data_IF_269036024592
#
_entry.id   IF_269036024592
#
_cell.length_a   1.000
_cell.length_b   1.000
_cell.length_c   1.000
_cell.angle_alpha   90.00
_cell.angle_beta   90.00
_cell.angle_gamma   90.00
#
_symmetry.space_group_name_H-M   'P 1'
#
loop_
_entity.id
_entity.type
_entity.pdbx_description
1 polymer ?
#
# COMPACT_ATOMS: atom_id res chain seq x y z
N UNK A 1 8.82 35.22 12.59
CA UNK A 1 7.63 35.74 12.13
C UNK A 1 6.62 34.85 13.16
N UNK A 2 5.33 35.86 13.42
CA UNK A 2 4.38 35.15 14.34
C UNK A 2 2.97 35.05 13.24
N UNK A 3 2.64 33.61 13.03
CA UNK A 3 1.95 33.02 12.33
C UNK A 3 0.47 32.59 13.11
N UNK A 4 -0.62 33.85 12.87
CA UNK A 4 -1.87 33.38 14.01
C UNK A 4 -3.02 33.14 12.26
N UNK A 5 -3.48 31.63 12.97
CA UNK A 5 -4.51 30.52 12.34
C UNK A 5 -5.75 31.39 13.07
N UNK A 6 -6.94 31.50 11.67
CA UNK A 6 -8.37 31.71 12.23
C UNK A 6 -8.63 30.48 12.67
N UNK A 7 -9.07 30.00 13.63
CA UNK A 7 -10.05 28.76 14.17
C UNK A 7 -11.66 28.36 13.56
N UNK A 8 -11.64 29.15 12.60
CA UNK A 8 -13.33 28.95 11.58
C UNK A 8 -12.74 27.62 11.15
N UNK A 9 -11.76 26.81 10.71
CA UNK A 9 -11.64 25.79 9.69
C UNK A 9 -11.27 26.18 8.34
N UNK A 10 -10.95 27.38 8.01
CA UNK A 10 -10.73 27.86 6.83
C UNK A 10 -9.59 27.91 6.40
N UNK A 11 -8.36 27.20 7.52
CA UNK A 11 -7.16 27.23 7.37
C UNK A 11 -6.42 29.17 7.23
N UNK A 12 -7.31 29.93 6.84
CA UNK A 12 -6.64 30.97 7.30
C UNK A 12 -5.65 31.36 8.18
N UNK A 13 -4.49 32.45 7.53
CA UNK A 13 -3.58 33.26 8.79
C UNK A 13 -3.07 34.54 8.77
N UNK A 14 -2.33 35.01 9.25
CA UNK A 14 -1.66 35.99 9.42
C UNK A 14 -0.61 36.67 10.36
N UNK A 15 0.27 36.89 9.47
CA UNK A 15 1.58 37.62 9.77
C UNK A 15 1.70 39.01 10.57
N UNK A 16 2.42 38.68 12.02
CA UNK A 16 3.00 39.64 12.56
C UNK A 16 4.74 39.32 13.07
N UNK A 17 5.17 40.12 13.69
CA UNK A 17 6.31 40.37 14.28
C UNK A 17 6.18 39.54 15.65
N UNK A 18 7.20 38.68 16.02
CA UNK A 18 7.69 37.81 16.57
C UNK A 18 7.78 38.95 17.79
N UNK A 19 7.03 37.96 18.82
CA UNK A 19 7.45 39.00 20.31
C UNK A 19 8.80 38.90 21.03
N UNK A 20 9.23 39.67 21.31
CA UNK A 20 10.55 39.77 21.91
C UNK A 20 11.23 38.47 22.69
N UNK A 21 10.03 38.30 23.80
CA UNK A 21 10.22 37.20 24.73
C UNK A 21 10.45 35.31 23.99
N UNK A 22 10.31 35.52 22.53
CA UNK A 22 10.36 34.34 22.00
C UNK A 22 11.88 34.34 20.88
N UNK A 23 12.01 35.42 20.50
CA UNK A 23 13.43 35.71 19.74
C UNK A 23 14.31 35.02 20.07
N UNK A 24 14.79 34.87 21.35
CA UNK A 24 16.32 34.01 21.42
C UNK A 24 15.37 32.37 21.22
N UNK A 25 14.59 31.96 21.60
CA UNK A 25 14.41 30.72 21.75
C UNK A 25 13.90 30.27 20.07
N UNK A 26 13.52 30.49 19.27
CA UNK A 26 13.53 30.73 17.93
C UNK A 26 14.41 30.60 17.42
N UNK A 27 15.60 31.71 17.75
CA UNK A 27 17.04 31.48 16.91
C UNK A 27 17.66 30.64 17.64
N UNK A 28 17.31 29.79 18.49
CA UNK A 28 18.28 28.68 18.75
C UNK A 28 17.58 27.66 18.27
N UNK A 29 16.41 27.31 18.12
CA UNK A 29 15.87 26.42 17.30
C UNK A 29 16.07 26.03 15.95
N UNK A 30 16.05 27.22 15.94
CA UNK A 30 16.37 27.57 13.74
C UNK A 30 18.21 27.05 14.13
N UNK A 31 18.87 27.51 14.85
CA UNK A 31 20.23 27.11 14.51
C UNK A 31 20.53 25.43 15.17
N UNK A 32 19.90 25.01 16.28
CA UNK A 32 19.74 23.78 16.11
C UNK A 32 18.98 22.97 15.24
N UNK A 33 18.16 23.29 14.11
CA UNK A 33 17.81 22.62 13.04
C UNK A 33 18.90 22.97 11.64
N UNK A 34 19.49 24.10 11.72
CA UNK A 34 20.77 24.31 10.88
C UNK A 34 21.96 23.40 11.23
N UNK A 35 22.46 23.02 12.35
CA UNK A 35 23.12 22.55 13.03
C UNK A 35 22.84 20.64 12.51
N UNK A 36 21.44 20.07 12.73
CA UNK A 36 21.06 18.67 12.43
C UNK A 36 21.42 18.75 11.10
N UNK A 37 20.97 19.27 10.20
CA UNK A 37 21.08 19.51 8.68
C UNK A 37 22.55 18.95 8.17
N UNK A 38 23.07 19.87 8.90
CA UNK A 38 24.70 20.00 8.35
C UNK A 38 24.99 18.42 8.72
N UNK A 39 24.76 17.99 10.08
CA UNK A 39 25.30 16.69 10.58
C UNK A 39 24.89 15.66 9.55
N UNK A 40 24.02 15.95 8.53
CA UNK A 40 23.66 14.64 7.71
C UNK A 40 24.21 14.65 6.79
N UNK A 41 25.24 15.51 6.18
CA UNK A 41 26.11 15.60 4.79
C UNK A 41 27.43 16.16 5.53
N UNK A 42 29.04 15.47 5.54
CA UNK A 42 30.04 15.34 5.70
C UNK A 42 30.85 17.30 5.34
N UNK A 43 30.35 17.55 3.88
CA UNK A 43 30.13 18.83 3.18
C UNK A 43 29.63 19.70 3.10
N UNK A 44 28.57 19.86 3.76
CA UNK A 44 27.66 20.71 4.68
C UNK A 44 28.23 21.19 6.20
N UNK A 45 28.85 19.94 6.60
CA UNK A 45 29.00 20.35 7.96
C UNK A 45 31.08 20.93 8.19
N UNK A 46 31.34 20.45 7.01
CA UNK A 46 32.44 21.44 7.02
C UNK A 46 32.31 22.83 6.64
N UNK A 47 31.57 23.06 5.67
CA UNK A 47 31.14 24.56 5.58
C UNK A 47 30.61 25.23 6.68
N UNK A 48 29.37 24.47 7.22
CA UNK A 48 29.28 25.14 8.46
C UNK A 48 30.27 25.40 9.80
N UNK A 49 31.16 24.90 9.86
CA UNK A 49 32.44 25.12 10.71
C UNK A 49 33.27 26.42 9.88
N UNK A 50 33.26 26.34 8.67
CA UNK A 50 33.90 27.14 8.04
C UNK A 50 33.21 28.73 7.96
N UNK A 51 32.16 28.65 7.70
CA UNK A 51 31.55 29.98 7.05
C UNK A 51 30.12 30.23 8.15
N UNK A 52 30.09 29.25 9.35
CA UNK A 52 29.21 29.50 10.52
C UNK A 52 27.37 29.38 10.54
N UNK A 53 27.38 29.70 8.60
CA UNK A 53 25.93 29.56 8.54
C UNK A 53 25.99 28.78 6.38
N UNK A 54 24.55 28.46 6.71
CA UNK A 54 24.81 27.35 5.32
C UNK A 54 23.63 28.36 4.58
N UNK A 55 23.58 28.12 3.03
CA UNK A 55 22.48 29.11 2.45
C UNK A 55 21.26 28.43 2.55
N UNK A 56 20.07 29.19 1.99
CA UNK A 56 19.03 28.48 2.08
C UNK A 56 18.39 27.46 1.19
N UNK A 57 19.58 27.57 -0.38
CA UNK A 57 19.47 26.19 -1.12
C UNK A 57 20.45 25.22 -0.83
N UNK A 58 21.58 25.36 -0.17
CA UNK A 58 22.13 24.46 1.03
C UNK A 58 21.54 23.51 1.86
N UNK A 59 20.82 24.15 3.00
CA UNK A 59 19.84 23.18 3.61
C UNK A 59 18.80 22.94 2.97
N UNK A 60 17.88 23.54 1.97
CA UNK A 60 17.28 22.79 1.28
C UNK A 60 17.57 21.53 0.41
N UNK A 61 18.39 21.28 -0.16
CA UNK A 61 18.96 20.09 -0.32
C UNK A 61 19.36 19.53 0.16
N UNK A 62 20.45 19.35 1.43
CA UNK A 62 20.68 18.97 2.22
C UNK A 62 19.56 17.97 2.87
N UNK A 63 18.13 19.05 3.52
CA UNK A 63 17.17 18.40 4.19
C UNK A 63 16.60 17.40 3.51
N UNK A 64 16.28 17.70 2.44
CA UNK A 64 15.63 16.41 1.11
C UNK A 64 16.77 15.66 1.41
N UNK A 65 17.79 15.35 1.21
CA UNK A 65 18.96 14.24 1.37
C UNK A 65 18.32 13.58 2.50
N UNK A 66 18.66 14.28 3.54
CA UNK A 66 18.53 13.66 5.08
C UNK A 66 17.38 13.24 5.09
N UNK A 67 15.88 13.56 4.74
CA UNK A 67 15.03 13.07 4.63
C UNK A 67 14.93 11.70 3.88
N UNK A 68 15.71 11.74 2.63
CA UNK A 68 15.70 10.32 1.79
C UNK A 68 16.53 9.00 2.41
N UNK A 69 18.02 9.77 3.26
CA UNK A 69 18.45 8.64 4.18
C UNK A 69 17.57 7.97 5.34
N UNK A 70 16.47 8.92 5.98
CA UNK A 70 15.78 8.66 7.42
C UNK A 70 16.64 9.04 8.24
N UNK A 71 17.68 10.00 8.09
CA UNK A 71 18.84 10.09 9.68
C UNK A 71 17.72 11.53 10.04
N UNK A 72 16.95 12.33 9.52
CA UNK A 72 16.11 13.33 9.92
C UNK A 72 14.76 13.58 10.04
N UNK A 73 13.92 13.41 11.01
CA UNK A 73 12.79 13.19 11.23
C UNK A 73 11.98 14.61 11.77
N UNK A 74 11.49 15.17 10.78
CA UNK A 74 10.74 16.85 10.80
C UNK A 74 9.68 16.54 11.98
N UNK A 75 9.78 17.34 12.74
CA UNK A 75 8.13 17.60 13.75
C UNK A 75 7.81 18.56 13.53
N UNK A 76 6.01 18.21 13.45
CA UNK A 76 5.68 19.95 13.00
C UNK A 76 4.72 19.77 14.09
N UNK A 77 4.10 21.03 14.13
CA UNK A 77 2.89 20.93 15.60
C UNK A 77 1.59 21.86 14.51
N UNK A 78 0.89 20.98 14.12
CA UNK A 78 -0.52 21.16 13.68
C UNK A 78 -1.90 20.89 14.31
N UNK A 79 -3.18 21.38 14.03
CA UNK A 79 -3.98 20.30 14.13
C UNK A 79 -4.92 20.49 13.04
N UNK A 80 -5.52 19.54 12.90
CA UNK A 80 -6.07 18.80 11.27
C UNK A 80 -7.70 19.46 11.25
N UNK A 81 -8.29 19.28 12.97
CA UNK A 81 -9.39 19.27 13.16
C UNK A 81 -9.79 20.81 12.91
N UNK A 82 -8.68 21.61 13.01
CA UNK A 82 -8.76 23.62 13.13
C UNK A 82 -8.60 23.83 11.83
N UNK A 83 -7.71 23.01 11.16
CA UNK A 83 -7.18 23.63 9.92
C UNK A 83 -5.73 24.53 10.43
N UNK A 84 -5.64 24.43 11.58
CA UNK A 84 -4.25 24.79 12.01
C UNK A 84 -2.46 24.30 11.19
N UNK A 85 -2.06 24.40 10.41
CA UNK A 85 -0.18 24.51 9.85
C UNK A 85 -0.47 23.13 9.18
N UNK A 86 -1.51 22.41 8.28
CA UNK A 86 -1.79 21.51 7.18
C UNK A 86 -1.36 21.99 6.09
N UNK A 87 -1.83 23.09 5.40
CA UNK A 87 -1.39 23.80 4.50
C UNK A 87 0.16 23.68 4.35
N UNK A 88 1.08 24.29 5.07
CA UNK A 88 2.37 24.22 5.38
C UNK A 88 3.11 22.67 5.68
N UNK A 89 2.23 21.96 6.00
CA UNK A 89 2.70 20.51 6.01
C UNK A 89 2.89 19.87 4.66
N UNK A 90 1.81 20.27 3.81
CA UNK A 90 1.56 19.88 2.56
C UNK A 90 2.40 20.76 1.47
N UNK A 91 2.73 21.68 1.84
CA UNK A 91 4.17 22.27 1.03
C UNK A 91 4.95 22.08 1.22
N UNK A 92 5.70 21.62 2.75
CA UNK A 92 6.82 20.80 2.95
C UNK A 92 6.69 19.67 2.51
N UNK A 93 5.62 19.07 2.47
CA UNK A 93 6.11 17.73 1.65
C UNK A 93 6.02 18.03 0.43
N UNK A 94 5.32 18.40 -0.70
CA UNK A 94 5.59 19.28 -1.86
C UNK A 94 6.96 19.36 -2.19
N UNK A 95 7.61 20.22 -1.06
CA UNK A 95 8.82 20.76 -1.58
C UNK A 95 10.22 19.48 -1.28
N UNK A 96 9.58 18.71 -0.24
CA UNK A 96 11.35 18.08 0.30
C UNK A 96 10.79 16.67 0.26
N UNK A 97 9.70 16.22 0.23
CA UNK A 97 9.25 15.04 0.33
C UNK A 97 9.92 14.34 -0.92
N UNK A 98 9.75 12.99 -0.72
CA UNK A 98 10.17 11.72 -1.84
C UNK A 98 9.56 11.72 -2.98
N UNK A 99 10.22 12.18 -4.25
CA UNK A 99 9.65 12.00 -5.58
C UNK A 99 9.99 10.48 -6.49
N UNK A 100 9.50 10.46 -7.30
CA UNK A 100 10.33 9.08 -7.98
C UNK A 100 11.44 8.88 -8.56
N UNK A 101 12.09 10.53 -8.63
CA UNK A 101 13.69 10.33 -9.25
C UNK A 101 14.69 9.98 -8.40
N UNK A 102 14.10 10.46 -6.80
CA UNK A 102 14.71 10.42 -5.81
C UNK A 102 15.12 8.25 -5.01
N UNK A 103 14.38 8.01 -6.14
CA UNK A 103 14.52 6.26 -6.38
C UNK A 103 14.37 5.74 -7.83
N UNK A 104 15.08 6.25 -8.04
CA UNK A 104 15.64 6.19 -9.37
C UNK A 104 15.86 4.76 -10.40
N UNK A 105 16.19 4.05 -9.62
CA UNK A 105 16.35 2.77 -9.61
C UNK A 105 15.43 1.75 -8.61
N UNK A 106 14.83 0.81 -9.10
CA UNK A 106 14.52 -0.03 -7.93
C UNK A 106 15.09 -1.55 -8.35
N UNK A 107 15.21 -2.62 -7.30
CA UNK A 107 15.39 -3.44 -7.21
C UNK A 107 14.49 -4.48 -7.75
N UNK A 108 14.01 -5.70 -8.91
CA UNK A 108 13.26 -6.40 -9.28
C UNK A 108 14.77 -7.68 -9.40
N UNK A 109 13.66 -8.88 -10.21
CA UNK A 109 14.03 -10.01 -10.76
C UNK A 109 13.72 -10.37 -11.87
N UNK A 110 14.58 -10.96 -12.78
CA UNK A 110 13.98 -11.19 -14.07
C UNK A 110 13.20 -12.80 -14.22
N UNK A 111 12.09 -12.64 -14.88
CA UNK A 111 11.26 -13.75 -14.07
C UNK A 111 11.31 -14.99 -14.92
N UNK A 112 12.49 -15.20 -15.92
CA UNK A 112 12.74 -16.62 -16.13
C UNK A 112 13.94 -16.92 -15.62
N UNK A 113 14.88 -16.40 -15.04
CA UNK A 113 16.57 -17.08 -14.58
C UNK A 113 16.58 -16.45 -12.91
N UNK A 114 15.57 -15.76 -12.64
CA UNK A 114 15.66 -15.27 -11.15
C UNK A 114 16.64 -14.31 -10.88
N UNK A 115 17.45 -13.90 -11.45
CA UNK A 115 18.86 -13.31 -11.16
C UNK A 115 18.17 -11.46 -10.88
N UNK A 116 18.62 -10.89 -9.98
CA UNK A 116 18.57 -9.61 -9.62
C UNK A 116 18.28 -8.78 -10.53
N UNK A 117 18.01 -7.64 -11.06
CA UNK A 117 17.76 -6.97 -12.43
C UNK A 117 17.45 -5.65 -11.59
N UNK A 118 17.98 -4.53 -12.11
CA UNK A 118 17.56 -2.99 -12.04
C UNK A 118 16.18 -2.85 -12.67
N UNK A 119 15.72 -1.93 -12.38
CA UNK A 119 14.29 -1.54 -12.79
C UNK A 119 14.61 -0.06 -13.20
N UNK A 120 14.93 0.69 -14.37
CA UNK A 120 15.20 2.13 -13.85
C UNK A 120 13.80 2.93 -14.23
N UNK A 121 13.81 3.99 -13.84
CA UNK A 121 12.94 5.09 -14.19
C UNK A 121 12.87 5.45 -15.16
N UNK A 122 13.81 5.73 -16.18
CA UNK A 122 14.54 6.49 -17.26
C UNK A 122 14.27 4.79 -18.38
N UNK A 123 14.00 3.98 -18.19
CA UNK A 123 13.94 2.22 -19.06
C UNK A 123 12.96 2.97 -19.81
N UNK A 124 13.17 2.17 -21.42
CA UNK A 124 12.42 2.14 -22.28
C UNK A 124 11.25 1.55 -22.16
N UNK A 125 11.27 0.23 -21.50
CA UNK A 125 10.69 -0.85 -21.72
C UNK A 125 9.25 -0.70 -20.31
N UNK A 126 8.04 -0.41 -20.84
CA UNK A 126 7.44 -0.41 -19.32
C UNK A 126 7.29 -1.64 -18.48
N UNK A 127 7.04 -1.22 -17.42
CA UNK A 127 7.08 -2.19 -15.68
C UNK A 127 6.15 -1.21 -15.34
N UNK A 128 5.06 -2.32 -14.72
CA UNK A 128 3.99 -1.67 -13.97
C UNK A 128 3.66 -3.25 -13.08
N UNK A 129 3.04 -2.32 -11.76
CA UNK A 129 2.91 -2.87 -10.42
C UNK A 129 1.37 -2.57 -9.92
N UNK A 130 0.70 -3.71 -9.73
CA UNK A 130 -0.79 -3.58 -9.17
C UNK A 130 -0.50 -3.71 -7.64
N UNK A 131 -0.59 -2.86 -6.88
CA UNK A 131 -0.93 -2.77 -5.42
C UNK A 131 -1.60 -2.69 -4.66
N UNK A 132 -2.90 -2.96 -5.70
CA UNK A 132 -4.05 -2.63 -4.89
C UNK A 132 -5.42 -3.17 -5.92
N UNK A 133 -6.53 -4.22 -5.45
CA UNK A 133 -7.80 -3.86 -6.48
C UNK A 133 -8.73 -3.63 -5.76
N UNK A 134 -9.90 -2.92 -6.12
CA UNK A 134 -10.93 -2.75 -5.44
C UNK A 134 -12.15 -3.18 -6.65
N UNK A 135 -12.93 -4.33 -5.90
CA UNK A 135 -14.22 -4.36 -6.95
C UNK A 135 -15.39 -3.08 -6.38
N UNK A 136 -16.02 -2.78 -7.20
CA UNK A 136 -17.02 -1.61 -7.28
C UNK A 136 -18.05 -2.24 -8.31
N UNK A 137 -19.42 -1.89 -7.79
CA UNK A 137 -20.61 -1.94 -8.11
C UNK A 137 -20.34 -1.69 -9.43
N UNK A 138 -21.09 -2.29 -10.79
CA UNK A 138 -21.70 -1.36 -12.10
C UNK A 138 -20.02 -1.06 -12.94
N UNK A 139 -19.00 -1.05 -11.91
CA UNK A 139 -17.30 -0.71 -12.70
C UNK A 139 -17.08 -1.55 -13.06
N UNK A 140 -16.74 -3.14 -11.93
CA UNK A 140 -15.90 -4.07 -11.62
C UNK A 140 -14.88 -3.99 -11.05
N UNK A 141 -13.88 -4.77 -11.52
CA UNK A 141 -12.36 -5.17 -10.88
C UNK A 141 -11.99 -3.25 -11.26
N UNK A 142 -11.41 -2.59 -10.46
CA UNK A 142 -10.37 -1.81 -10.66
C UNK A 142 -8.79 -1.54 -10.16
N UNK A 143 -8.16 -2.51 -10.82
CA UNK A 143 -6.78 -2.36 -10.40
C UNK A 143 -6.07 -0.90 -10.13
N UNK A 144 -5.53 -0.86 -8.76
CA UNK A 144 -4.41 0.43 -9.20
C UNK A 144 -3.02 0.36 -9.01
N UNK A 145 -2.14 0.84 -9.62
CA UNK A 145 -0.84 0.40 -10.15
C UNK A 145 0.09 1.33 -10.11
N UNK A 146 1.26 0.86 -9.94
CA UNK A 146 2.56 2.37 -10.09
C UNK A 146 3.07 2.01 -11.71
N UNK A 147 3.48 2.80 -12.02
CA UNK A 147 4.27 2.39 -13.54
C UNK A 147 5.85 3.06 -13.03
N UNK A 148 6.55 1.72 -12.68
CA UNK A 148 7.97 2.03 -12.70
C UNK A 148 9.02 2.74 -13.27
N UNK A 149 9.02 1.78 -14.76
CA UNK A 149 9.76 2.50 -15.90
C UNK A 149 8.58 2.39 -17.12
N UNK A 150 9.44 3.08 -18.11
CA UNK A 150 8.53 3.33 -19.72
C UNK A 150 7.39 4.12 -19.49
N UNK A 151 6.92 4.20 -20.53
CA UNK A 151 5.28 4.49 -20.41
C UNK A 151 4.16 3.41 -20.82
N UNK A 152 3.01 4.05 -20.18
CA UNK A 152 1.97 3.12 -20.71
C UNK A 152 0.90 4.05 -21.33
N UNK A 153 0.22 3.24 -22.43
CA UNK A 153 -1.05 4.05 -23.23
C UNK A 153 -2.34 3.30 -23.04
N UNK A 154 -3.09 3.90 -23.27
CA UNK A 154 -4.58 3.33 -23.50
C UNK A 154 -4.81 2.35 -24.37
N UNK A 155 -4.79 0.73 -24.51
CA UNK A 155 -4.78 -0.04 -25.32
C UNK A 155 -3.26 -0.77 -25.60
N UNK A 156 -2.47 -1.07 -24.67
CA UNK A 156 -1.02 -1.48 -24.81
C UNK A 156 -1.35 -2.50 -24.33
N UNK A 157 -1.04 -3.64 -24.52
CA UNK A 157 -0.58 -5.08 -24.27
C UNK A 157 0.43 -4.89 -23.61
N UNK A 158 0.13 -5.83 -22.27
CA UNK A 158 1.19 -6.11 -21.10
C UNK A 158 1.68 -6.96 -20.86
N UNK A 159 2.38 -7.75 -20.69
CA UNK A 159 2.11 -9.30 -20.23
C UNK A 159 2.53 -9.59 -18.49
N UNK A 160 1.96 -9.79 -17.91
CA UNK A 160 1.50 -10.39 -16.85
C UNK A 160 2.62 -11.33 -16.01
N UNK A 161 3.97 -11.10 -15.72
CA UNK A 161 5.33 -12.11 -15.47
C UNK A 161 5.21 -12.90 -14.20
N UNK A 162 4.38 -12.81 -13.40
CA UNK A 162 3.58 -13.73 -12.13
C UNK A 162 2.32 -14.98 -12.82
N UNK A 163 1.94 -14.46 -13.58
CA UNK A 163 0.79 -15.33 -14.30
C UNK A 163 1.19 -15.78 -15.65
N UNK A 164 1.71 -15.45 -16.35
CA UNK A 164 2.33 -15.73 -17.34
C UNK A 164 0.99 -15.30 -19.04
N UNK A 165 0.42 -14.46 -18.62
CA UNK A 165 -0.46 -13.99 -19.52
C UNK A 165 -0.69 -12.32 -19.96
N UNK A 166 -1.10 -12.37 -20.92
CA UNK A 166 -0.59 -10.90 -21.75
C UNK A 166 -2.44 -10.71 -21.17
N UNK A 167 -2.44 -8.71 -21.16
CA UNK A 167 -3.24 -8.20 -20.60
C UNK A 167 -3.43 -7.00 -21.25
N UNK A 168 -4.54 -6.43 -21.96
CA UNK A 168 -4.69 -5.42 -22.19
C UNK A 168 -4.67 -4.04 -21.61
N UNK A 169 -4.71 -3.10 -21.57
CA UNK A 169 -4.69 -2.00 -20.62
C UNK A 169 -5.80 -1.42 -21.43
N UNK A 170 -7.25 -0.96 -20.70
CA UNK A 170 -8.11 -0.53 -21.15
C UNK A 170 -8.15 1.13 -20.51
N UNK A 171 -9.28 1.36 -20.42
CA UNK A 171 -9.19 2.92 -20.03
C UNK A 171 -8.84 3.04 -18.51
N UNK A 172 -7.77 3.99 -18.22
CA UNK A 172 -7.19 4.60 -17.55
C UNK A 172 -7.47 5.91 -16.59
N UNK A 173 -7.70 5.57 -15.28
CA UNK A 173 -8.13 7.04 -14.32
C UNK A 173 -6.97 7.51 -13.37
N UNK A 174 -6.61 8.60 -12.92
CA UNK A 174 -6.06 9.08 -12.46
C UNK A 174 -7.65 9.23 -11.40
N UNK A 175 -7.14 8.90 -9.47
CA UNK A 175 -8.11 8.96 -8.69
C UNK A 175 -8.11 10.15 -7.58
N UNK A 176 -8.80 10.89 -7.83
CA UNK A 176 -9.25 11.85 -6.83
C UNK A 176 -10.33 11.43 -5.55
N UNK A 177 -10.12 10.98 -5.20
CA UNK A 177 -11.26 10.57 -3.85
C UNK A 177 -12.34 9.94 -4.60
N UNK A 178 -13.19 10.58 -4.91
CA UNK A 178 -14.34 9.80 -5.46
C UNK A 178 -14.42 10.51 -7.29
N UNK A 179 -14.01 11.01 -7.27
CA UNK A 179 -13.51 11.70 -8.42
C UNK A 179 -12.68 11.28 -9.55
N UNK A 180 -13.09 10.85 -10.76
CA UNK A 180 -11.90 10.10 -11.88
C UNK A 180 -11.66 11.23 -12.72
N UNK A 181 -10.45 10.96 -13.24
CA UNK A 181 -10.06 11.82 -14.60
C UNK A 181 -9.49 10.85 -15.40
N UNK A 182 -10.20 11.02 -16.63
CA UNK A 182 -9.53 9.46 -17.73
C UNK A 182 -8.46 10.27 -18.37
N UNK A 183 -7.26 9.39 -18.49
CA UNK A 183 -6.52 9.60 -18.85
C UNK A 183 -5.91 8.73 -20.34
N UNK A 184 -5.24 9.08 -21.15
CA UNK A 184 -4.62 8.39 -22.26
C UNK A 184 -3.06 7.91 -22.44
N UNK A 185 -2.25 8.38 -21.34
CA UNK A 185 -1.05 7.81 -20.94
C UNK A 185 -0.63 8.34 -19.45
N UNK A 186 0.29 7.71 -19.09
CA UNK A 186 1.28 7.42 -17.74
C UNK A 186 2.53 7.16 -18.43
N UNK A 187 3.42 7.76 -17.46
CA UNK A 187 4.50 7.33 -17.65
C UNK A 187 5.16 7.14 -15.92
N UNK A 188 6.65 6.72 -16.07
CA UNK A 188 7.01 6.22 -15.08
C UNK A 188 6.99 7.15 -13.87
N UNK A 189 6.74 6.50 -12.68
CA UNK A 189 6.41 7.49 -11.52
C UNK A 189 5.32 7.88 -10.95
N UNK A 190 3.92 7.80 -12.36
CA UNK A 190 3.13 7.91 -12.08
C UNK A 190 2.34 6.90 -11.15
N UNK A 191 1.05 6.72 -10.94
CA UNK A 191 -0.08 6.05 -10.25
C UNK A 191 -1.32 6.35 -10.64
N UNK A 192 -1.76 5.05 -10.93
CA UNK A 192 -2.70 4.98 -12.17
C UNK A 192 -3.81 3.96 -11.41
N UNK A 193 -5.30 3.65 -11.99
CA UNK A 193 -6.25 3.06 -12.08
C UNK A 193 -6.77 2.46 -13.62
N UNK A 194 -6.80 1.22 -13.79
CA UNK A 194 -7.07 0.59 -14.60
C UNK A 194 -8.52 -0.29 -14.38
N UNK A 195 -9.33 -0.35 -15.29
CA UNK A 195 -10.48 -1.37 -15.21
C UNK A 195 -10.59 -2.62 -16.25
N UNK A 196 -11.01 -3.50 -15.41
CA UNK A 196 -11.63 -4.65 -16.13
C UNK A 196 -10.00 -5.77 -16.22
N UNK A 197 -8.84 -5.69 -15.50
CA UNK A 197 -7.87 -6.81 -16.21
C UNK A 197 -8.44 -8.34 -15.69
N UNK A 198 -8.01 -9.11 -16.38
CA UNK A 198 -8.45 -10.49 -16.45
C UNK A 198 -7.53 -11.54 -15.44
N UNK A 199 -6.96 -11.03 -15.67
CA UNK A 199 -5.86 -12.45 -14.80
C UNK A 199 -4.75 -11.72 -14.08
N UNK A 200 -5.24 -10.17 -13.41
CA UNK A 200 -3.93 -9.58 -12.88
C UNK A 200 -4.61 -9.63 -11.69
N UNK A 201 -3.94 -9.82 -10.44
CA UNK A 201 -4.20 -9.46 -9.11
C UNK A 201 -3.43 -8.93 -8.24
N UNK A 202 -3.29 -8.29 -7.28
CA UNK A 202 -2.62 -7.72 -6.42
C UNK A 202 -1.60 -8.01 -5.92
N UNK A 203 -0.05 -7.54 -6.16
CA UNK A 203 0.87 -7.59 -5.76
C UNK A 203 1.98 -8.30 -7.63
N UNK A 204 0.65 -7.96 -8.37
CA UNK A 204 1.08 -8.58 -9.78
C UNK A 204 2.20 -7.22 -10.55
N UNK A 205 3.02 -8.32 -11.31
CA UNK A 205 3.71 -7.15 -12.08
C UNK A 205 3.42 -7.13 -13.71
N UNK A 206 3.35 -6.23 -14.46
CA UNK A 206 3.25 -6.67 -15.58
C UNK A 206 4.11 -5.82 -16.35
N UNK A 207 4.87 -6.17 -17.83
CA UNK A 207 6.00 -5.21 -18.64
C UNK A 207 5.55 -5.42 -19.70
N UNK A 208 6.28 -4.79 -20.75
CA UNK A 208 6.58 -4.54 -22.00
C UNK A 208 7.03 -6.18 -22.59
N UNK A 209 6.76 -6.79 -23.95
CA UNK A 209 6.82 -8.04 -24.21
C UNK A 209 8.52 -8.32 -23.98
N UNK A 210 9.49 -7.06 -23.98
CA UNK A 210 11.09 -7.66 -24.83
C UNK A 210 11.79 -7.69 -23.37
N UNK A 211 10.96 -7.27 -22.14
CA UNK A 211 11.68 -7.00 -20.42
C UNK A 211 11.01 -7.67 -19.58
N UNK A 212 10.87 -8.93 -19.38
CA UNK A 212 10.39 -9.88 -18.61
C UNK A 212 10.69 -9.57 -16.85
N UNK A 213 10.33 -8.52 -16.35
CA UNK A 213 11.13 -8.33 -14.85
C UNK A 213 9.65 -8.70 -13.91
N UNK A 214 10.17 -8.93 -12.50
CA UNK A 214 9.34 -8.99 -11.65
C UNK A 214 9.22 -8.45 -10.16
N UNK A 215 8.90 -7.56 -9.97
CA UNK A 215 9.10 -6.79 -8.98
C UNK A 215 8.58 -7.88 -7.56
N UNK A 216 9.43 -8.50 -6.40
CA UNK A 216 9.08 -9.02 -5.37
C UNK A 216 7.71 -8.48 -4.58
N UNK A 217 7.03 -9.23 -4.32
CA UNK A 217 5.83 -9.24 -3.62
C UNK A 217 6.10 -8.50 -2.21
N UNK A 218 5.01 -7.87 -1.29
CA UNK A 218 5.66 -7.34 -0.01
C UNK A 218 5.15 -8.81 0.77
N UNK A 219 6.21 -8.95 1.64
CA UNK A 219 5.84 -10.23 2.51
C UNK A 219 4.75 -9.78 3.46
N UNK A 220 3.50 -10.40 3.74
CA UNK A 220 2.56 -9.87 4.78
C UNK A 220 2.53 -10.40 5.80
N UNK A 221 1.82 -10.04 7.16
CA UNK A 221 1.84 -10.81 8.06
C UNK A 221 0.62 -11.95 7.74
N UNK A 222 1.39 -12.88 8.74
CA UNK A 222 0.38 -14.26 9.06
C UNK A 222 -1.06 -13.96 9.37
N UNK A 223 -1.84 -14.53 9.62
CA UNK A 223 -3.11 -14.48 10.15
C UNK A 223 -2.77 -14.76 11.87
N UNK A 224 -3.69 -13.74 12.59
CA UNK A 224 -3.57 -14.11 14.30
C UNK A 224 -4.97 -14.98 14.90
N UNK A 225 -5.73 -14.39 13.92
CA UNK A 225 -7.20 -15.45 14.65
C UNK A 225 -8.07 -16.08 13.58
N UNK A 226 -8.93 -16.93 13.97
CA UNK A 226 -9.60 -17.67 12.89
C UNK A 226 -10.77 -17.71 13.44
N UNK A 227 -11.95 -17.62 12.60
CA UNK A 227 -13.34 -17.92 12.91
C UNK A 227 -14.13 -18.79 11.77
N UNK A 228 -14.56 -19.57 12.46
CA UNK A 228 -15.91 -20.34 11.38
C UNK A 228 -17.01 -19.81 10.93
N UNK A 229 -17.61 -19.57 10.18
CA UNK A 229 -18.76 -19.28 9.61
C UNK A 229 -19.68 -20.37 8.73
N UNK A 230 -21.21 -20.20 8.73
CA UNK A 230 -22.16 -20.74 8.17
C UNK A 230 -23.22 -19.62 7.72
N UNK A 231 -23.77 -19.92 6.68
CA UNK A 231 -24.49 -19.40 6.05
C UNK A 231 -25.90 -19.50 6.97
N UNK A 232 -26.85 -18.23 7.46
CA UNK A 232 -27.82 -18.55 8.06
C UNK A 232 -28.84 -18.39 7.21
N UNK A 233 -29.12 -18.50 5.53
CA UNK A 233 -30.25 -19.11 4.83
C UNK A 233 -29.63 -19.89 3.72
N UNK A 234 -30.54 -21.15 3.49
CA UNK A 234 -29.72 -21.71 2.79
C UNK A 234 -30.19 -21.07 1.20
N UNK A 235 -29.10 -21.51 0.07
CA UNK A 235 -29.21 -21.10 -0.94
C UNK A 235 -27.98 -19.86 -1.06
N UNK A 236 -27.88 -19.21 -0.35
CA UNK A 236 -26.33 -17.77 -0.48
C UNK A 236 -24.85 -18.23 -0.06
N UNK A 237 -24.88 -19.78 -0.64
CA UNK A 237 -23.03 -20.16 -0.14
C UNK A 237 -22.64 -19.60 -1.44
N UNK A 238 -23.57 -19.78 -2.34
CA UNK A 238 -22.51 -19.54 -3.76
C UNK A 238 -22.03 -17.58 -4.06
N UNK A 239 -23.18 -17.02 -3.09
CA UNK A 239 -23.00 -15.38 -3.11
C UNK A 239 -21.24 -15.48 -2.36
N UNK A 240 -21.50 -16.12 -0.82
CA UNK A 240 -20.40 -16.28 0.16
C UNK A 240 -19.21 -16.20 -0.35
N UNK A 241 -19.61 -17.43 -0.90
CA UNK A 241 -17.88 -18.20 -1.77
C UNK A 241 -17.49 -17.02 -2.81
N UNK A 242 -18.30 -16.23 -3.59
CA UNK A 242 -17.70 -15.06 -4.56
C UNK A 242 -17.79 -13.64 -3.89
N UNK A 243 -18.03 -13.54 -2.77
CA UNK A 243 -17.75 -12.26 -1.41
C UNK A 243 -16.31 -12.28 -1.03
N UNK A 244 -16.27 -13.67 -0.31
CA UNK A 244 -14.98 -14.01 0.10
C UNK A 244 -14.20 -13.70 -0.81
N UNK A 245 -13.83 -14.53 -2.49
CA UNK A 245 -13.23 -14.57 -3.03
C UNK A 245 -12.64 -13.15 -3.43
N UNK A 246 -14.26 -12.41 -3.74
CA UNK A 246 -13.69 -10.79 -4.03
C UNK A 246 -13.13 -9.88 -2.39
N UNK A 247 -12.86 -10.32 -1.42
CA UNK A 247 -12.65 -9.29 0.06
C UNK A 247 -11.40 -9.94 -0.11
N UNK A 248 -10.93 -11.23 -0.73
CA UNK A 248 -9.56 -11.65 -0.24
C UNK A 248 -8.77 -10.88 -1.45
N UNK A 249 -9.51 -10.86 -2.67
CA UNK A 249 -8.19 -10.07 -3.79
C UNK A 249 -8.25 -8.88 -3.23
N UNK A 250 -8.96 -8.17 -2.54
CA UNK A 250 -9.16 -6.57 -2.34
C UNK A 250 -7.70 -6.49 -0.97
N UNK A 251 -8.05 -7.71 -0.10
CA UNK A 251 -7.07 -7.85 1.25
C UNK A 251 -6.51 -9.19 1.13
N UNK A 252 -5.14 -9.26 1.04
CA UNK A 252 -4.44 -10.75 0.96
C UNK A 252 -4.29 -10.58 1.76
N UNK A 253 -4.50 -10.26 3.45
CA UNK A 253 -3.85 -10.56 4.77
C UNK A 253 -5.44 -11.19 5.04
N UNK A 254 -6.68 -10.86 4.42
CA UNK A 254 -8.06 -11.75 4.86
C UNK A 254 -8.01 -13.63 3.90
N UNK A 255 -7.92 -14.08 5.13
CA UNK A 255 -7.51 -15.67 4.26
C UNK A 255 -8.70 -16.61 4.71
N UNK A 256 -9.34 -16.97 3.49
CA UNK A 256 -10.53 -17.79 3.66
C UNK A 256 -9.81 -19.21 3.29
N UNK A 257 -10.72 -20.20 3.81
CA UNK A 257 -10.01 -21.95 3.13
C UNK A 257 -11.57 -22.43 4.17
N UNK A 258 -11.46 -23.52 2.96
CA UNK A 258 -12.69 -24.24 3.14
C UNK A 258 -12.27 -25.32 3.11
N UNK A 259 -12.68 -25.88 4.64
CA UNK A 259 -12.42 -27.44 5.15
C UNK A 259 -12.92 -28.79 4.69
N UNK A 260 -12.70 -29.51 3.68
CA UNK A 260 -13.15 -30.33 3.15
C UNK A 260 -14.14 -31.75 3.89
N UNK A 261 -13.19 -31.37 4.87
CA UNK A 261 -12.91 -32.79 5.90
C UNK A 261 -14.32 -32.41 7.08
N UNK A 262 -14.34 -31.35 7.80
CA UNK A 262 -15.43 -30.89 8.63
C UNK A 262 -16.40 -30.36 8.35
N UNK A 263 -16.79 -29.74 6.91
CA UNK A 263 -17.18 -28.98 5.54
C UNK A 263 -17.52 -27.79 6.52
N UNK A 264 -16.95 -26.95 6.87
CA UNK A 264 -17.00 -25.42 7.33
C UNK A 264 -16.13 -24.65 6.22
N UNK A 265 -16.23 -23.54 6.65
CA UNK A 265 -15.35 -22.03 6.07
C UNK A 265 -15.13 -21.08 7.23
N UNK A 266 -13.67 -21.40 7.23
CA UNK A 266 -12.99 -20.88 8.67
C UNK A 266 -12.38 -19.23 7.89
N UNK A 267 -12.34 -18.70 8.27
CA UNK A 267 -11.91 -16.68 8.27
C UNK A 267 -11.13 -16.60 8.96
N UNK A 268 -9.53 -16.13 8.24
CA UNK A 268 -8.70 -15.88 9.14
C UNK A 268 -7.92 -14.75 8.82
N UNK A 269 -7.46 -13.36 9.55
CA UNK A 269 -7.63 -12.38 9.86
C UNK A 269 -6.61 -12.17 11.32
N UNK A 270 -6.25 -10.57 10.76
CA UNK A 270 -5.05 -10.06 11.79
C UNK A 270 -5.69 -9.57 12.99
N UNK A 271 -6.84 -9.56 13.24
CA UNK A 271 -7.69 -9.44 15.01
C UNK A 271 -9.47 -9.20 14.42
N UNK A 272 -10.03 -9.01 15.49
CA UNK A 272 -11.65 -9.78 15.54
C UNK A 272 -12.28 -8.35 14.78
N UNK A 273 -11.75 -7.12 15.16
CA UNK A 273 -12.04 -5.57 14.65
C UNK A 273 -12.15 -5.96 12.60
N UNK A 274 -11.02 -6.89 12.19
CA UNK A 274 -10.46 -7.04 10.82
C UNK A 274 -11.72 -7.90 10.29
N UNK A 275 -11.96 -9.11 11.10
CA UNK A 275 -13.04 -10.08 10.90
C UNK A 275 -14.42 -9.29 10.53
N UNK A 276 -14.54 -8.80 11.62
CA UNK A 276 -16.09 -8.53 11.89
C UNK A 276 -15.93 -7.05 11.05
N UNK A 277 -15.51 -6.49 10.30
CA UNK A 277 -15.46 -5.10 9.04
C UNK A 277 -15.70 -6.37 7.40
N UNK A 278 -14.89 -7.23 7.97
CA UNK A 278 -14.70 -8.16 6.42
C UNK A 278 -16.37 -8.82 6.53
N UNK A 279 -17.14 -9.40 7.27
CA UNK A 279 -17.89 -10.23 7.65
C UNK A 279 -19.51 -8.90 7.49
N UNK A 280 -19.12 -7.54 7.76
CA UNK A 280 -20.31 -6.57 7.56
C UNK A 280 -19.78 -6.16 6.09
N UNK A 281 -18.69 -6.30 5.40
CA UNK A 281 -18.62 -5.99 4.10
C UNK A 281 -19.08 -6.83 3.83
N UNK A 282 -19.51 -8.26 3.41
CA UNK A 282 -20.11 -9.63 2.86
C UNK A 282 -21.86 -9.05 3.23
N UNK A 283 -22.02 -8.52 3.94
CA UNK A 283 -23.70 -8.31 4.21
C UNK A 283 -23.77 -6.94 3.35
N UNK A 284 -23.18 -6.13 3.35
CA UNK A 284 -23.34 -4.68 2.26
C UNK A 284 -23.61 -5.19 1.13
N UNK A 285 -22.40 -6.00 1.00
CA UNK A 285 -22.22 -5.68 -0.77
C UNK A 285 -22.46 -7.28 -1.51
N UNK A 286 -22.65 -7.85 -0.66
CA UNK A 286 -23.57 -9.20 -1.15
C UNK A 286 -25.08 -9.30 -0.88
N UNK A 287 -25.29 -8.73 0.23
CA UNK A 287 -26.67 -8.97 0.66
C UNK A 287 -26.68 -10.70 1.46
N UNK A 288 -25.58 -10.91 2.36
CA UNK A 288 -26.08 -12.35 2.67
C UNK A 288 -25.31 -12.09 4.49
N UNK A 289 -26.30 -12.81 5.15
CA UNK A 289 -25.86 -12.41 6.53
C UNK A 289 -25.79 -14.30 6.55
N UNK A 290 -24.63 -14.13 7.75
CA UNK A 290 -23.61 -15.12 8.60
C UNK A 290 -23.61 -15.41 9.43
N UNK A 291 -23.55 -16.86 10.28
CA UNK A 291 -23.56 -17.03 11.55
C UNK A 291 -21.95 -17.23 11.75
N UNK A 292 -21.54 -16.63 12.76
CA UNK A 292 -20.14 -17.24 13.23
C UNK A 292 -19.83 -17.60 14.35
N UNK A 293 -18.91 -18.79 14.31
CA UNK A 293 -18.65 -19.84 15.75
C UNK A 293 -17.26 -20.16 15.43
N UNK A 294 -16.81 -20.73 16.41
CA UNK A 294 -15.32 -21.28 16.76
C UNK A 294 -15.35 -22.38 16.04
N UNK A 295 -14.08 -22.11 14.53
CA UNK A 295 -13.65 -23.62 14.31
C UNK A 295 -13.65 -24.90 14.40
N UNK A 296 -13.90 -25.69 14.24
CA UNK A 296 -13.46 -27.00 14.84
C UNK A 296 -12.36 -27.48 14.34
N UNK A 297 -11.93 -28.81 15.00
CA UNK A 297 -10.43 -29.10 14.59
C UNK A 297 -10.88 -30.57 14.44
N UNK A 298 -10.20 -31.06 12.99
CA UNK A 298 -9.96 -32.62 13.11
C UNK A 298 -9.38 -33.69 13.81
N UNK A 299 -10.02 -34.13 14.68
CA UNK A 299 -9.78 -35.18 15.28
C UNK A 299 -8.93 -36.29 14.54
N UNK A 300 -7.99 -36.74 15.39
CA UNK A 300 -6.95 -37.69 14.15
C UNK A 300 -7.00 -39.17 15.51
N UNK A 301 -7.14 -40.25 15.05
CA UNK A 301 -7.31 -41.56 15.79
C UNK A 301 -5.83 -41.97 15.38
N UNK A 302 -5.04 -42.59 16.47
CA UNK A 302 -3.83 -43.86 16.47
C UNK A 302 -3.74 -44.65 17.23
N UNK A 303 -3.52 -45.98 17.31
CA UNK A 303 -3.35 -46.92 18.18
C UNK A 303 -1.64 -46.42 18.84
N UNK A 304 -1.44 -46.84 20.30
CA UNK A 304 -0.41 -46.95 21.28
C UNK A 304 0.67 -48.04 21.12
N UNK A 305 -0.38 -49.39 20.90
CA UNK A 305 0.53 -50.34 20.98
C UNK A 305 -0.68 -51.83 19.90
N UNK A 306 0.46 -52.71 19.94
CA UNK A 306 0.11 -53.90 18.90
C UNK A 306 -0.96 -54.69 19.76
N UNK A 307 -2.08 -55.20 19.07
CA UNK A 307 -3.62 -55.58 19.27
C UNK A 307 -3.28 -56.93 18.46
N UNK A 308 -3.62 -57.94 18.85
CA UNK A 308 -4.05 -59.30 17.77
C UNK A 308 -5.39 -58.92 17.80
N UNK A 309 -6.44 -59.62 17.01
CA UNK A 309 -7.85 -59.73 16.81
C UNK A 309 -8.26 -61.22 16.25
N UNK A 310 -9.14 -62.23 16.85
CA UNK A 310 -9.83 -63.13 16.29
C UNK A 310 -10.91 -62.60 15.68
N UNK A 311 -11.75 -62.55 14.53
CA UNK A 311 -12.99 -62.44 14.35
C UNK A 311 -13.38 -63.99 13.62
N UNK A 312 -15.13 -64.56 14.01
CA UNK A 312 -15.48 -65.61 13.59
C UNK A 312 -17.35 -64.97 13.20
N UNK A 313 -17.74 -64.77 12.06
CA UNK A 313 -18.79 -64.79 11.53
C UNK A 313 -19.38 -65.95 11.52
N UNK A 314 -20.49 -66.41 12.23
CA UNK A 314 -21.88 -67.67 12.23
C UNK A 314 -23.08 -67.49 11.25
N UNK A 315 -22.91 -67.88 10.58
CA UNK A 315 -24.74 -67.28 9.91
C UNK A 315 -25.65 -68.24 10.57
#
# INVERSE_FOLDING_TARGET
>A
ELITYTTDGSGKYSESELPEEWHDRVNALHQELIEYVAESDDSLLEKFFEQGNLSEEEMRDGLHQAIQEQVFIPLFCTAATQNTGVARVMDFIAKYGSSPVDRAKIKGENANSGDAVDIALDGRDPVVHVFKTISEPHVGELSFFRVYSGSITTGLDLYNTTRGRSERFGQMFLMNGKTRTSVTNLNAGDIGSVVKLKDTHTGNTLTGSNNKVKIPSVKLPNSNIHLGIRSKAKGDEEKIATGLATIHEEDETFVYNVDSELRQTVLSGQGELHLQVSIDRLKRRFNVDVESFRPRIPYRETIRANGASKYRHKK
#
